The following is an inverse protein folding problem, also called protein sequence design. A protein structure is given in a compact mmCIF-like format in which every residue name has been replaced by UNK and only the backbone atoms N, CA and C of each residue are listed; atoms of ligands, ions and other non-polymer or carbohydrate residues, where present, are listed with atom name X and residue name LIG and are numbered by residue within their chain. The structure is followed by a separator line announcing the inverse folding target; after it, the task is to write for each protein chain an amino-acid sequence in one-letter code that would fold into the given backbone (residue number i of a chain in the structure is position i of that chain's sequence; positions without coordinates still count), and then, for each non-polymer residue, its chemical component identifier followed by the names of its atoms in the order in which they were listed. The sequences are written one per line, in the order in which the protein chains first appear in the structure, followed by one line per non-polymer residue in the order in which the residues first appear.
data_IF_576967669009
#
_entry.id   IF_576967669009
#
_cell.length_a   1.000
_cell.length_b   1.000
_cell.length_c   1.000
_cell.angle_alpha   90.00
_cell.angle_beta   90.00
_cell.angle_gamma   90.00
#
_symmetry.space_group_name_H-M   'P 1'
#
loop_
_entity.id
_entity.type
_entity.pdbx_description
1 polymer ?
#
# COMPACT_ATOMS: atom_id res chain seq x y z
N UNK A 1 39.48 -13.05 -11.82
CA UNK A 1 38.25 -13.80 -11.25
C UNK A 1 37.06 -12.85 -10.54
N UNK A 2 37.78 -11.78 -9.81
CA UNK A 2 36.57 -10.85 -9.07
C UNK A 2 35.69 -10.32 -10.39
N UNK A 3 36.34 -9.66 -11.05
CA UNK A 3 35.71 -8.39 -12.23
C UNK A 3 34.80 -9.70 -13.17
N UNK A 4 35.06 -11.06 -13.75
CA UNK A 4 34.32 -11.87 -13.87
C UNK A 4 33.15 -12.47 -12.86
N UNK A 5 32.85 -12.56 -11.75
CA UNK A 5 32.09 -12.62 -10.74
C UNK A 5 31.02 -11.69 -11.17
N UNK A 6 31.62 -9.99 -11.25
CA UNK A 6 31.02 -8.66 -11.09
C UNK A 6 29.96 -9.20 -12.06
N UNK A 7 30.55 -8.99 -13.62
CA UNK A 7 29.99 -9.09 -14.51
C UNK A 7 28.64 -10.17 -15.00
N UNK A 8 28.95 -11.33 -14.11
CA UNK A 8 27.93 -13.09 -14.10
C UNK A 8 26.94 -11.99 -13.05
N UNK A 9 27.13 -10.92 -12.20
CA UNK A 9 25.80 -10.76 -11.24
C UNK A 9 24.90 -9.60 -11.92
N UNK A 10 25.64 -8.47 -12.51
CA UNK A 10 25.15 -7.90 -13.53
C UNK A 10 24.10 -9.00 -14.60
N UNK A 11 24.69 -9.64 -14.57
CA UNK A 11 23.99 -10.55 -16.25
C UNK A 11 22.23 -10.96 -15.76
N UNK A 12 22.49 -11.49 -14.58
CA UNK A 12 21.31 -12.47 -13.75
C UNK A 12 20.58 -11.21 -13.51
N UNK A 13 20.51 -9.87 -12.84
CA UNK A 13 19.57 -8.93 -12.43
C UNK A 13 18.84 -8.14 -13.52
N UNK A 14 19.33 -8.66 -14.83
CA UNK A 14 18.55 -8.07 -16.13
C UNK A 14 17.63 -9.10 -16.63
N UNK A 15 17.62 -10.27 -15.95
CA UNK A 15 16.62 -11.07 -16.24
C UNK A 15 15.20 -11.28 -15.32
N UNK A 16 14.62 -10.04 -15.49
CA UNK A 16 13.22 -10.21 -15.00
C UNK A 16 12.47 -10.23 -16.12
N UNK A 17 11.65 -11.72 -15.31
CA UNK A 17 10.70 -11.63 -16.78
C UNK A 17 9.96 -10.76 -16.18
N UNK A 18 8.88 -10.60 -17.29
CA UNK A 18 7.67 -9.74 -16.91
C UNK A 18 6.35 -10.02 -16.64
N UNK A 19 6.02 -10.02 -15.11
CA UNK A 19 4.89 -10.58 -15.06
C UNK A 19 3.32 -10.31 -16.21
N UNK A 20 3.37 -10.71 -16.76
CA UNK A 20 2.41 -10.17 -17.88
C UNK A 20 0.91 -11.21 -17.24
N UNK A 21 -0.04 -10.28 -16.48
CA UNK A 21 -1.70 -10.68 -16.26
C UNK A 21 -2.19 -10.80 -18.02
N UNK A 22 -3.15 -11.65 -18.01
CA UNK A 22 -3.68 -12.47 -19.50
C UNK A 22 -4.95 -12.24 -18.91
N UNK A 23 -5.72 -11.24 -19.20
CA UNK A 23 -7.36 -11.26 -18.66
C UNK A 23 -8.23 -11.63 -19.82
N UNK A 24 -9.22 -12.43 -19.66
CA UNK A 24 -9.92 -13.19 -20.42
C UNK A 24 -11.58 -12.95 -19.99
N UNK A 25 -12.41 -12.50 -21.31
CA UNK A 25 -14.05 -12.40 -21.21
C UNK A 25 -14.40 -13.49 -21.65
N UNK A 26 -14.94 -14.26 -20.66
CA UNK A 26 -16.05 -15.54 -21.09
C UNK A 26 -17.23 -15.25 -20.78
N UNK A 27 -17.81 -16.25 -21.78
CA UNK A 27 -19.27 -15.88 -21.38
C UNK A 27 -20.07 -17.32 -21.56
N UNK A 28 -20.95 -17.39 -20.13
CA UNK A 28 -21.55 -18.61 -20.52
C UNK A 28 -23.02 -18.81 -21.54
N UNK A 29 -23.62 -19.99 -20.93
CA UNK A 29 -24.35 -20.04 -21.85
C UNK A 29 -25.90 -19.42 -21.74
N UNK A 30 -25.66 -18.55 -20.56
CA UNK A 30 -26.44 -17.69 -20.39
C UNK A 30 -26.66 -16.33 -21.17
N UNK A 31 -25.75 -16.38 -21.56
CA UNK A 31 -25.01 -15.29 -21.69
C UNK A 31 -24.30 -13.69 -20.69
N UNK A 32 -24.26 -14.87 -18.97
CA UNK A 32 -23.48 -14.04 -18.48
C UNK A 32 -22.16 -13.42 -18.93
N UNK A 33 -21.05 -12.39 -18.34
CA UNK A 33 -19.90 -11.99 -18.48
C UNK A 33 -19.27 -12.02 -17.26
N UNK A 34 -18.19 -12.66 -17.47
CA UNK A 34 -17.23 -13.36 -16.65
C UNK A 34 -15.63 -12.67 -16.99
N UNK A 35 -15.30 -12.12 -16.23
CA UNK A 35 -13.55 -11.82 -16.22
C UNK A 35 -12.85 -12.72 -15.14
N UNK A 36 -11.58 -13.12 -16.07
CA UNK A 36 -10.93 -13.86 -15.10
C UNK A 36 -9.40 -14.28 -15.91
N UNK A 37 -8.58 -14.03 -14.57
CA UNK A 37 -7.23 -14.59 -14.94
C UNK A 37 -6.63 -16.05 -15.46
N UNK A 38 -7.67 -16.79 -15.55
CA UNK A 38 -7.90 -18.52 -15.82
C UNK A 38 -8.94 -18.81 -16.57
N UNK A 39 -8.36 -18.87 -18.12
CA UNK A 39 -9.41 -19.46 -19.09
C UNK A 39 -9.87 -20.74 -18.83
N UNK A 40 -9.24 -21.46 -17.80
CA UNK A 40 -9.95 -22.95 -17.83
C UNK A 40 -11.19 -22.65 -16.42
N UNK A 41 -11.39 -21.61 -16.01
CA UNK A 41 -12.37 -21.24 -14.96
C UNK A 41 -13.93 -21.31 -15.58
N UNK A 42 -13.72 -20.95 -16.83
CA UNK A 42 -15.04 -21.07 -17.50
C UNK A 42 -15.37 -21.14 -19.06
N UNK A 43 -15.79 -21.47 -19.48
CA UNK A 43 -16.40 -21.63 -21.10
C UNK A 43 -16.29 -20.13 -22.04
N UNK A 44 -16.21 -20.43 -23.53
CA UNK A 44 -16.35 -19.27 -24.10
C UNK A 44 -15.23 -18.50 -24.28
N UNK A 45 -14.42 -18.48 -23.79
CA UNK A 45 -13.11 -17.37 -23.10
C UNK A 45 -12.49 -16.76 -24.30
N UNK A 46 -12.54 -15.88 -24.73
CA UNK A 46 -12.06 -14.84 -24.82
C UNK A 46 -10.90 -13.51 -24.39
N UNK A 47 -9.21 -13.76 -25.29
CA UNK A 47 -8.26 -13.03 -24.80
C UNK A 47 -8.63 -11.83 -24.93
N UNK A 48 -8.93 -10.55 -23.68
CA UNK A 48 -8.77 -9.13 -23.67
C UNK A 48 -7.79 -8.87 -24.54
N UNK A 49 -7.76 -8.33 -25.26
CA UNK A 49 -6.89 -7.08 -26.01
C UNK A 49 -6.33 -6.11 -25.35
N UNK A 50 -5.15 -5.68 -24.54
CA UNK A 50 -5.07 -4.51 -23.59
C UNK A 50 -4.83 -2.90 -24.35
N UNK A 51 -4.78 -3.47 -25.82
CA UNK A 51 -4.76 -2.38 -26.80
C UNK A 51 -6.00 -1.81 -27.20
N UNK A 52 -7.05 -2.31 -26.53
CA UNK A 52 -8.49 -1.31 -26.84
C UNK A 52 -8.31 0.24 -26.46
N UNK A 53 -8.88 1.31 -27.08
CA UNK A 53 -9.16 2.62 -26.72
C UNK A 53 -10.04 2.73 -25.46
N UNK A 54 -9.67 2.88 -24.67
CA UNK A 54 -10.28 3.12 -23.74
C UNK A 54 -11.21 4.63 -23.88
N UNK A 55 -12.44 4.09 -24.08
CA UNK A 55 -13.20 5.52 -24.17
C UNK A 55 -13.65 6.01 -23.38
N UNK A 56 -12.86 7.52 -22.95
CA UNK A 56 -12.53 8.08 -21.87
C UNK A 56 -14.08 9.29 -21.94
N UNK A 57 -15.03 9.21 -21.18
CA UNK A 57 -16.02 9.77 -21.53
C UNK A 57 -15.51 10.93 -20.55
N UNK A 58 -15.53 12.47 -20.80
CA UNK A 58 -15.08 13.46 -19.47
C UNK A 58 -16.48 13.54 -18.49
N UNK A 59 -15.55 13.45 -17.58
CA UNK A 59 -17.00 13.66 -16.25
C UNK A 59 -17.31 14.83 -16.55
N UNK A 60 -18.94 14.50 -16.93
CA UNK A 60 -19.86 15.93 -17.03
C UNK A 60 -19.81 16.76 -15.90
N UNK A 61 -19.51 18.04 -16.56
CA UNK A 61 -19.57 18.65 -14.83
C UNK A 61 -20.41 18.87 -14.10
N UNK A 62 -20.15 18.93 -13.23
CA UNK A 62 -21.47 18.67 -11.93
C UNK A 62 -22.12 19.85 -12.10
N UNK A 63 -23.21 20.10 -12.92
CA UNK A 63 -24.64 20.89 -12.23
C UNK A 63 -24.75 21.76 -11.23
N UNK A 64 -24.54 22.72 -11.00
CA UNK A 64 -24.99 23.39 -9.67
C UNK A 64 -26.68 22.97 -9.15
N UNK A 65 -26.94 22.35 -8.08
CA UNK A 65 -27.83 22.24 -7.61
C UNK A 65 -28.75 23.20 -7.85
N UNK A 66 -29.38 23.55 -8.86
CA UNK A 66 -31.24 24.51 -8.58
C UNK A 66 -32.09 23.74 -8.14
N UNK A 67 -32.21 24.29 -7.06
CA UNK A 67 -33.70 23.62 -6.30
C UNK A 67 -34.94 23.72 -6.85
N UNK A 68 -35.16 22.87 -7.76
CA UNK A 68 -35.99 22.46 -8.84
C UNK A 68 -36.73 20.85 -8.47
N UNK A 69 -37.62 20.76 -7.96
CA UNK A 69 -38.37 19.00 -8.01
C UNK A 69 -37.81 18.51 -9.29
N UNK A 70 -37.13 17.57 -8.63
CA UNK A 70 -36.43 16.29 -9.51
C UNK A 70 -38.28 16.10 -9.88
N UNK A 71 -38.64 15.46 -10.43
CA UNK A 71 -39.61 14.56 -10.92
C UNK A 71 -39.09 12.56 -10.52
N UNK A 72 -39.82 12.42 -9.67
CA UNK A 72 -39.14 10.94 -9.07
C UNK A 72 -39.46 10.16 -9.92
N UNK A 73 -37.87 9.85 -9.73
CA UNK A 73 -36.99 8.86 -10.71
C UNK A 73 -37.88 7.62 -10.39
N UNK A 74 -38.78 7.25 -11.65
CA UNK A 74 -39.18 5.52 -11.80
C UNK A 74 -38.40 4.65 -11.37
N UNK A 75 -38.84 3.45 -10.44
CA UNK A 75 -37.83 2.97 -10.07
C UNK A 75 -37.26 1.93 -11.02
N UNK A 76 -36.11 2.03 -11.48
CA UNK A 76 -35.86 0.84 -12.58
C UNK A 76 -35.61 -0.71 -11.94
N UNK A 77 -35.82 -1.36 -12.90
CA UNK A 77 -36.11 -2.72 -12.53
C UNK A 77 -35.28 -3.08 -11.47
N UNK A 78 -35.39 -3.95 -10.02
CA UNK A 78 -34.60 -4.14 -8.81
C UNK A 78 -33.39 -4.65 -8.87
N UNK A 79 -32.16 -3.59 -9.16
CA UNK A 79 -31.36 -3.96 -9.31
C UNK A 79 -31.60 -5.33 -7.88
N UNK A 80 -29.88 -5.90 -7.57
CA UNK A 80 -30.25 -6.75 -6.48
C UNK A 80 -29.36 -5.89 -5.22
N UNK A 81 -30.37 -6.22 -4.31
CA UNK A 81 -29.77 -5.52 -2.89
C UNK A 81 -29.56 -6.47 -2.12
N UNK A 82 -28.38 -5.99 -1.62
CA UNK A 82 -27.63 -6.78 -0.58
C UNK A 82 -28.50 -7.12 0.70
N UNK A 83 -28.54 -7.73 1.39
CA UNK A 83 -29.41 -8.07 2.52
C UNK A 83 -29.08 -7.20 3.41
N UNK A 84 -29.57 -7.04 4.73
CA UNK A 84 -29.31 -6.63 5.94
C UNK A 84 -28.39 -7.24 6.56
N UNK A 85 -28.56 -8.82 6.83
CA UNK A 85 -27.80 -9.96 7.50
C UNK A 85 -26.24 -9.79 6.73
N UNK A 86 -26.53 -9.85 5.14
CA UNK A 86 -25.13 -10.13 4.35
C UNK A 86 -24.23 -8.81 4.40
N UNK A 87 -24.55 -6.98 4.73
CA UNK A 87 -24.20 -5.88 5.22
C UNK A 87 -23.36 -6.50 6.34
N UNK A 88 -23.86 -6.39 7.42
CA UNK A 88 -24.13 -7.18 8.72
C UNK A 88 -22.59 -7.77 8.90
N UNK A 89 -22.55 -8.68 8.79
CA UNK A 89 -21.52 -9.59 7.93
C UNK A 89 -20.26 -9.19 7.63
N UNK A 90 -20.51 -8.13 6.48
CA UNK A 90 -19.68 -7.49 5.88
C UNK A 90 -19.05 -6.06 6.93
N UNK A 91 -19.85 -5.76 7.37
CA UNK A 91 -18.94 -4.84 8.24
C UNK A 91 -18.53 -5.00 9.66
N UNK A 92 -18.98 -6.21 10.09
CA UNK A 92 -17.98 -7.25 11.36
C UNK A 92 -16.89 -7.15 11.17
N UNK A 93 -16.66 -7.90 9.77
CA UNK A 93 -15.80 -8.47 9.23
C UNK A 93 -14.65 -7.37 8.82
N UNK A 94 -14.96 -6.30 7.93
CA UNK A 94 -14.32 -4.97 8.12
C UNK A 94 -13.76 -4.59 9.33
N UNK A 95 -15.05 -4.23 11.10
CA UNK A 95 -14.00 -4.03 11.92
C UNK A 95 -13.26 -4.74 12.32
N UNK A 96 -12.89 -6.29 12.27
CA UNK A 96 -12.06 -7.55 12.76
C UNK A 96 -10.72 -7.21 11.99
N UNK A 97 -10.64 -7.00 10.70
CA UNK A 97 -9.71 -6.55 10.09
C UNK A 97 -9.07 -5.61 10.82
N UNK A 98 -9.63 -4.43 10.87
CA UNK A 98 -9.43 -3.05 10.99
C UNK A 98 -8.51 -3.33 12.60
N UNK A 99 -9.46 -3.81 13.50
CA UNK A 99 -8.99 -4.25 14.48
C UNK A 99 -7.32 -4.94 14.88
N UNK A 100 -7.33 -5.96 13.76
CA UNK A 100 -6.25 -6.90 13.46
C UNK A 100 -4.98 -6.20 13.15
N UNK A 101 -5.07 -5.23 12.15
CA UNK A 101 -4.21 -4.66 11.56
C UNK A 101 -3.78 -3.12 12.50
N UNK A 102 -4.92 -2.89 13.60
CA UNK A 102 -4.14 -1.68 14.54
C UNK A 102 -3.19 -2.42 15.68
N UNK A 103 -3.86 -3.78 15.54
CA UNK A 103 -2.83 -4.22 16.84
C UNK A 103 -1.77 -4.70 16.38
N UNK A 104 -1.80 -4.77 14.98
CA UNK A 104 -0.06 -4.88 14.16
C UNK A 104 0.91 -3.88 14.27
N UNK A 105 0.58 -2.92 14.08
CA UNK A 105 1.18 -1.87 13.92
C UNK A 105 0.73 -0.94 15.05
N UNK A 106 0.36 -1.71 16.02
CA UNK A 106 0.75 -0.95 17.77
C UNK A 106 1.94 -1.87 18.19
N UNK A 107 1.83 -2.68 17.78
CA UNK A 107 3.25 -4.21 18.22
C UNK A 107 4.66 -3.61 17.11
N UNK A 108 4.02 -2.94 16.05
CA UNK A 108 5.72 -2.73 15.22
C UNK A 108 5.97 -1.02 15.57
N UNK A 109 5.60 -0.54 16.20
CA UNK A 109 5.59 0.69 16.84
C UNK A 109 6.41 0.58 18.03
N UNK A 110 6.03 -0.23 18.88
CA UNK A 110 7.03 -0.63 20.29
C UNK A 110 8.11 -1.34 19.45
N UNK A 111 8.46 -2.05 19.05
CA UNK A 111 9.51 -2.64 18.05
C UNK A 111 10.27 -1.56 17.54
N UNK A 112 9.55 -0.46 16.95
CA UNK A 112 10.41 0.22 16.20
C UNK A 112 10.98 1.18 17.06
N UNK A 113 10.41 1.87 18.61
CA UNK A 113 10.62 2.72 19.13
C UNK A 113 11.86 1.61 20.33
N UNK A 114 11.67 0.56 20.50
CA UNK A 114 12.82 -0.04 21.28
C UNK A 114 13.85 -0.15 20.49
N UNK A 115 13.94 -0.61 18.74
CA UNK A 115 15.27 -0.16 17.72
C UNK A 115 15.59 0.71 17.80
N UNK A 116 15.17 2.22 18.09
CA UNK A 116 15.59 3.47 18.21
C UNK A 116 16.35 3.73 19.53
N UNK A 117 15.75 3.38 20.62
CA UNK A 117 16.54 3.39 21.79
C UNK A 117 17.90 2.82 21.52
N UNK A 118 17.95 1.58 21.41
CA UNK A 118 18.91 0.59 21.13
C UNK A 118 20.09 1.57 20.08
N UNK A 119 19.69 2.24 19.30
CA UNK A 119 20.53 3.14 18.35
C UNK A 119 20.67 4.16 19.12
N UNK A 120 20.18 4.70 19.49
CA UNK A 120 20.49 5.95 20.54
C UNK A 120 21.01 5.59 21.47
N UNK A 121 21.34 4.22 22.50
CA UNK A 121 22.29 3.90 23.73
C UNK A 121 23.67 3.51 23.14
N UNK A 122 23.26 3.38 21.28
CA UNK A 122 24.50 2.57 21.10
C UNK A 122 26.37 3.43 21.31
N UNK A 123 27.18 3.03 21.48
CA UNK A 123 28.37 3.91 21.14
C UNK A 123 28.93 3.44 19.34
N UNK A 124 28.67 4.04 18.41
CA UNK A 124 28.56 4.33 17.35
C UNK A 124 30.22 4.71 16.96
N UNK A 125 31.31 4.32 16.27
CA UNK A 125 32.48 4.37 15.83
C UNK A 125 32.78 5.81 15.07
N UNK A 126 31.38 5.35 13.95
CA UNK A 126 30.90 5.61 12.74
C UNK A 126 30.61 7.52 13.10
N UNK A 127 30.32 7.93 14.14
CA UNK A 127 29.81 9.12 14.46
C UNK A 127 31.11 9.96 15.17
N UNK A 128 32.14 9.22 15.53
CA UNK A 128 33.47 10.21 16.21
C UNK A 128 34.07 10.57 15.01
N UNK A 129 34.86 12.05 15.03
CA UNK A 129 35.73 12.92 14.03
C UNK A 129 36.46 12.89 15.25
N UNK A 130 38.38 12.77 14.48
CA UNK A 130 38.84 13.60 15.11
C UNK A 130 39.01 15.35 15.03
N UNK A 131 39.07 16.27 16.37
CA UNK A 131 39.21 17.51 15.77
C UNK A 131 40.47 17.64 16.66
N UNK A 132 40.99 18.90 15.55
CA UNK A 132 42.61 18.90 16.02
C UNK A 132 42.52 19.95 17.01
N UNK A 133 43.17 20.53 18.44
CA UNK A 133 42.64 20.90 19.48
C UNK A 133 44.55 21.58 19.67
N UNK A 134 44.43 23.05 20.58
CA UNK A 134 45.69 22.93 21.16
C UNK A 134 47.08 21.99 21.73
N UNK A 135 45.91 21.06 22.76
CA UNK A 135 46.06 20.02 23.24
C UNK A 135 46.41 18.79 22.40
N UNK A 136 46.60 19.00 21.14
CA UNK A 136 46.65 17.72 20.09
C UNK A 136 44.72 17.36 19.72
N UNK A 137 45.23 16.16 18.68
CA UNK A 137 44.41 15.59 17.91
C UNK A 137 42.66 14.84 19.71
N UNK A 138 41.97 14.85 19.41
CA UNK A 138 40.70 14.71 20.46
C UNK A 138 39.72 13.91 19.58
N UNK A 139 39.44 12.58 19.25
CA UNK A 139 37.69 11.88 19.06
C UNK A 139 36.64 12.87 19.79
N UNK A 140 35.93 13.52 18.92
CA UNK A 140 34.72 13.88 19.57
C UNK A 140 33.35 13.64 18.80
N UNK A 141 32.34 13.42 19.42
CA UNK A 141 30.86 12.69 18.78
C UNK A 141 30.32 13.87 17.56
N UNK A 142 30.52 13.33 16.63
CA UNK A 142 29.91 14.24 15.58
C UNK A 142 28.17 14.07 15.52
N UNK A 143 27.66 15.10 15.73
CA UNK A 143 26.36 15.45 15.82
C UNK A 143 25.35 14.70 14.51
N UNK A 144 25.61 15.23 13.38
CA UNK A 144 24.96 15.66 12.27
C UNK A 144 25.18 13.67 11.44
N UNK A 145 26.20 13.03 11.92
CA UNK A 145 26.26 11.42 11.80
C UNK A 145 25.79 10.69 12.60
N UNK A 146 25.73 11.19 14.09
CA UNK A 146 24.79 10.37 14.66
C UNK A 146 23.23 11.08 14.40
N UNK A 147 22.75 12.01 14.05
CA UNK A 147 21.77 12.15 13.35
C UNK A 147 21.03 11.50 11.88
N UNK A 148 21.72 11.27 11.29
CA UNK A 148 22.28 10.57 9.81
C UNK A 148 21.74 9.49 9.85
N UNK A 149 21.96 8.94 11.13
CA UNK A 149 22.00 7.03 11.70
C UNK A 149 20.79 6.84 12.37
N UNK A 150 20.19 8.00 12.91
CA UNK A 150 18.86 8.09 13.54
C UNK A 150 18.00 8.30 13.01
N UNK A 151 18.11 8.60 11.69
CA UNK A 151 17.20 9.19 10.94
C UNK A 151 16.07 7.57 10.24
N UNK A 152 16.80 6.90 9.64
CA UNK A 152 15.64 5.88 9.39
C UNK A 152 14.96 5.26 10.66
N UNK A 153 15.09 5.47 11.80
CA UNK A 153 14.73 4.84 12.67
C UNK A 153 13.49 5.26 13.33
N UNK A 154 14.07 7.03 13.36
CA UNK A 154 12.74 8.31 13.47
C UNK A 154 11.82 7.60 13.04
N UNK A 155 12.17 7.61 11.41
CA UNK A 155 11.06 7.65 10.02
C UNK A 155 10.33 6.28 10.51
N UNK A 156 10.65 5.11 10.39
CA UNK A 156 10.14 4.37 10.58
C UNK A 156 9.27 4.39 12.46
N UNK A 157 9.30 4.85 13.22
CA UNK A 157 8.62 5.51 14.26
C UNK A 157 7.17 6.00 13.97
N UNK A 158 7.63 7.10 13.21
CA UNK A 158 6.86 8.18 12.72
C UNK A 158 5.80 7.97 11.61
N UNK A 159 6.24 6.66 11.05
CA UNK A 159 5.40 5.89 9.72
C UNK A 159 4.44 4.90 10.28
N UNK A 160 4.48 4.26 11.50
CA UNK A 160 3.91 3.27 12.38
C UNK A 160 2.94 4.39 13.14
N UNK A 161 3.24 5.34 13.60
CA UNK A 161 2.10 6.45 14.44
C UNK A 161 1.43 7.06 13.55
N UNK A 162 1.80 7.12 12.02
CA UNK A 162 1.01 7.83 11.47
C UNK A 162 -0.17 6.68 10.78
N UNK A 163 -0.09 5.46 10.67
CA UNK A 163 -0.66 4.10 10.56
C UNK A 163 -1.95 3.74 11.02
N UNK A 164 -1.17 4.22 12.61
CA UNK A 164 -1.94 4.02 13.43
C UNK A 164 -3.23 5.00 13.49
N UNK A 165 -2.96 6.22 13.09
CA UNK A 165 -3.84 6.82 13.34
C UNK A 165 -4.73 7.28 12.55
N UNK A 166 -3.97 6.61 11.39
CA UNK A 166 -4.67 6.45 9.96
C UNK A 166 -6.23 5.39 10.38
N UNK A 167 -5.99 4.35 10.57
CA UNK A 167 -6.58 2.82 11.10
C UNK A 167 -7.99 3.44 12.01
N UNK A 168 -7.24 4.19 13.58
CA UNK A 168 -8.14 4.74 14.19
C UNK A 168 -9.28 5.79 13.60
N UNK A 169 -8.75 6.20 12.53
CA UNK A 169 -9.58 7.32 11.27
C UNK A 169 -10.85 6.26 11.24
N UNK A 170 -10.47 5.19 10.37
CA UNK A 170 -11.65 4.44 9.99
C UNK A 170 -12.29 3.63 10.54
N UNK A 171 -11.49 3.44 11.99
CA UNK A 171 -12.29 2.74 12.73
C UNK A 171 -13.97 3.45 13.60
N UNK A 172 -13.19 4.77 13.41
CA UNK A 172 -14.31 5.84 13.65
C UNK A 172 -15.52 6.04 12.77
N UNK A 173 -14.82 5.43 11.54
CA UNK A 173 -16.25 5.71 10.36
C UNK A 173 -16.56 4.52 10.08
N UNK A 174 -16.70 3.58 10.66
CA UNK A 174 -17.66 2.25 10.59
C UNK A 174 -18.88 2.63 10.86
N UNK A 175 -19.85 2.25 10.68
CA UNK A 175 -21.02 2.24 11.25
C UNK A 175 -21.98 0.98 11.01
#
# INVERSE_FOLDING_TARGET
MRSALIAALLLTALSGTPAFATVYKCIDAEGGITYTNDPSSARNCERLRSDLPISTVPASPQRPASAAPRPAATPSPSFPRVSPDAQRSRDDSRRQILERELASERTALEEAQQKLAEEEGRDAPEDRIIRQTERGPRAVINLGKREERLKPFRDQVDLHQRNIEALEREMRGLR
#
